data_IF_586019345187
#
_entry.id   IF_586019345187
#
_cell.length_a   1.000
_cell.length_b   1.000
_cell.length_c   1.000
_cell.angle_alpha   90.00
_cell.angle_beta   90.00
_cell.angle_gamma   90.00
#
_symmetry.space_group_name_H-M   'P 1'
#
loop_
_entity.id
_entity.type
_entity.pdbx_description
1 polymer ?
#
# COMPACT_ATOMS: atom_id res chain seq x y z
N UNK A 1 5.91 -18.92 -46.21
CA UNK A 1 5.01 -18.34 -45.25
C UNK A 1 3.99 -17.25 -45.93
N UNK A 2 2.64 -17.01 -45.66
CA UNK A 2 1.81 -16.30 -45.92
C UNK A 2 2.04 -14.74 -45.60
N UNK A 3 1.18 -14.08 -46.57
CA UNK A 3 1.46 -12.48 -46.39
C UNK A 3 1.41 -11.86 -45.57
N UNK A 4 0.08 -12.65 -44.59
CA UNK A 4 -0.32 -12.21 -43.49
C UNK A 4 0.73 -12.44 -42.24
N UNK A 5 1.68 -13.54 -42.40
CA UNK A 5 2.50 -13.80 -41.22
C UNK A 5 3.91 -13.27 -41.16
N UNK A 6 4.55 -12.58 -42.28
CA UNK A 6 5.11 -11.64 -42.77
C UNK A 6 5.63 -9.98 -42.64
N UNK A 7 4.05 -10.11 -42.32
CA UNK A 7 3.33 -8.84 -42.10
C UNK A 7 3.25 -8.77 -40.48
N UNK A 8 2.61 -9.95 -39.79
CA UNK A 8 3.12 -9.51 -38.61
C UNK A 8 4.54 -9.59 -38.14
N UNK A 9 5.85 -10.49 -38.34
CA UNK A 9 6.86 -9.89 -38.42
C UNK A 9 7.64 -8.67 -38.50
N UNK A 10 7.14 -8.25 -39.77
CA UNK A 10 7.86 -7.17 -39.43
C UNK A 10 7.34 -5.46 -38.76
N UNK A 11 6.05 -5.68 -38.17
CA UNK A 11 5.41 -5.28 -37.37
C UNK A 11 5.85 -5.31 -35.44
N UNK A 12 6.41 -6.84 -35.43
CA UNK A 12 7.00 -6.96 -33.96
C UNK A 12 8.31 -6.79 -34.02
N UNK A 13 9.05 -6.85 -34.84
CA UNK A 13 10.40 -6.43 -35.28
C UNK A 13 10.70 -4.74 -34.83
N UNK A 14 9.88 -4.26 -35.56
CA UNK A 14 9.38 -2.54 -35.73
C UNK A 14 9.18 -2.23 -34.23
N UNK A 15 8.57 -2.72 -33.36
CA UNK A 15 7.91 -2.46 -32.17
C UNK A 15 9.15 -2.78 -31.37
N UNK A 16 9.99 -3.66 -31.46
CA UNK A 16 11.19 -4.33 -30.51
C UNK A 16 11.79 -3.09 -30.38
N UNK A 17 12.17 -2.85 -31.95
CA UNK A 17 13.35 -1.81 -32.19
C UNK A 17 13.16 -0.66 -31.23
N UNK A 18 11.86 0.02 -31.74
CA UNK A 18 11.53 1.37 -30.98
C UNK A 18 11.73 1.25 -29.25
N UNK A 19 10.85 0.12 -28.90
CA UNK A 19 10.81 -0.02 -27.24
C UNK A 19 12.09 -0.13 -27.08
N UNK A 20 13.42 -1.15 -27.55
CA UNK A 20 14.80 -1.12 -27.26
C UNK A 20 15.27 0.42 -26.92
N UNK A 21 15.07 0.73 -28.11
CA UNK A 21 15.82 2.50 -28.38
C UNK A 21 15.20 3.44 -27.37
N UNK A 22 13.77 3.50 -27.11
CA UNK A 22 13.15 4.23 -25.84
C UNK A 22 13.24 3.69 -24.58
N UNK A 23 13.56 2.87 -23.99
CA UNK A 23 14.25 2.38 -22.98
C UNK A 23 15.71 2.27 -22.58
N UNK A 24 16.51 2.79 -23.86
CA UNK A 24 18.27 2.69 -23.86
C UNK A 24 17.92 4.89 -23.71
N UNK A 25 16.73 5.29 -23.47
CA UNK A 25 16.96 7.01 -23.17
C UNK A 25 16.74 7.63 -24.88
N UNK A 26 16.83 6.94 -26.21
CA UNK A 26 16.52 7.41 -27.00
C UNK A 26 15.69 8.47 -27.37
N UNK A 27 15.46 9.72 -27.98
CA UNK A 27 14.86 10.82 -28.34
C UNK A 27 14.95 10.48 -30.00
N UNK A 28 13.39 9.91 -30.50
CA UNK A 28 13.28 9.13 -31.74
C UNK A 28 12.50 10.09 -32.39
N UNK A 29 13.01 10.93 -33.57
CA UNK A 29 12.48 11.10 -34.63
C UNK A 29 11.28 10.48 -35.44
N UNK A 30 9.81 10.51 -35.25
CA UNK A 30 8.92 9.87 -36.40
C UNK A 30 8.67 9.80 -37.73
N UNK A 31 9.66 11.26 -38.25
CA UNK A 31 9.94 10.94 -39.56
C UNK A 31 11.11 10.38 -40.15
N UNK A 32 12.34 9.52 -39.24
CA UNK A 32 13.07 9.21 -39.89
C UNK A 32 13.15 8.03 -39.54
N UNK A 33 12.39 7.32 -37.81
CA UNK A 33 12.34 6.35 -38.02
C UNK A 33 10.60 5.69 -39.10
N UNK A 34 9.56 6.72 -40.10
CA UNK A 34 9.31 6.17 -40.83
C UNK A 34 10.02 6.08 -41.83
N UNK A 35 11.14 6.11 -42.43
CA UNK A 35 11.98 6.30 -43.14
C UNK A 35 12.78 4.92 -43.08
N UNK A 36 13.51 4.58 -42.28
CA UNK A 36 14.21 3.58 -41.53
C UNK A 36 13.97 2.30 -41.70
N UNK A 37 12.31 2.02 -41.38
CA UNK A 37 11.68 0.96 -41.40
C UNK A 37 10.28 1.15 -42.77
N UNK A 38 10.68 1.78 -43.55
CA UNK A 38 10.17 1.88 -45.04
C UNK A 38 8.66 1.69 -44.72
N UNK A 39 7.86 2.65 -43.71
CA UNK A 39 6.38 2.74 -43.76
C UNK A 39 6.02 3.62 -43.58
N UNK A 40 4.64 4.29 -43.23
CA UNK A 40 4.03 5.88 -43.14
C UNK A 40 4.29 6.37 -42.26
N UNK A 41 4.84 7.88 -42.12
CA UNK A 41 4.59 8.66 -40.92
C UNK A 41 2.66 8.31 -40.16
N UNK A 42 1.85 7.63 -40.70
CA UNK A 42 0.26 7.29 -40.84
C UNK A 42 0.76 5.98 -39.66
N UNK A 43 1.48 5.14 -40.25
CA UNK A 43 2.00 3.42 -39.50
C UNK A 43 2.20 3.86 -38.58
N UNK A 44 3.51 4.65 -38.28
CA UNK A 44 4.20 4.96 -36.71
C UNK A 44 3.49 5.09 -35.60
N UNK A 45 2.59 6.64 -36.43
CA UNK A 45 1.49 7.02 -35.36
C UNK A 45 0.49 6.43 -34.58
N UNK A 46 0.30 5.51 -35.31
CA UNK A 46 -0.71 4.24 -35.01
C UNK A 46 0.19 3.30 -34.20
N UNK A 47 1.44 2.62 -34.61
CA UNK A 47 2.14 1.97 -33.56
C UNK A 47 2.21 2.69 -32.16
N UNK A 48 2.23 4.47 -32.19
CA UNK A 48 2.89 4.50 -31.16
C UNK A 48 1.65 4.64 -29.85
N UNK A 49 0.80 4.81 -30.72
CA UNK A 49 -1.23 5.38 -30.11
C UNK A 49 -2.09 4.04 -29.60
N UNK A 50 -1.67 3.47 -30.65
CA UNK A 50 -2.62 1.51 -30.56
C UNK A 50 -2.08 1.08 -29.76
N UNK A 51 -0.53 0.72 -29.73
CA UNK A 51 0.41 -0.55 -29.31
C UNK A 51 1.46 -0.11 -28.51
N UNK A 52 2.13 0.87 -28.39
CA UNK A 52 2.99 1.60 -27.15
C UNK A 52 1.91 3.00 -26.20
N UNK A 53 0.44 2.42 -26.40
CA UNK A 53 0.13 3.39 -25.54
C UNK A 53 0.35 3.13 -23.92
N UNK A 54 0.64 2.05 -23.62
CA UNK A 54 1.05 1.85 -22.44
C UNK A 54 2.03 2.09 -21.80
N UNK A 55 3.68 2.85 -23.01
CA UNK A 55 4.62 3.80 -22.75
C UNK A 55 4.33 4.99 -22.54
N UNK A 56 5.07 5.30 -21.14
CA UNK A 56 4.94 7.26 -21.19
C UNK A 56 5.86 7.89 -21.47
N UNK A 57 5.30 7.94 -22.85
CA UNK A 57 5.56 8.47 -23.87
C UNK A 57 5.63 10.44 -24.04
N UNK A 58 6.52 11.07 -24.14
CA UNK A 58 6.54 12.30 -24.59
C UNK A 58 6.59 13.11 -26.09
N UNK A 59 5.87 13.78 -26.73
CA UNK A 59 5.59 14.21 -27.96
C UNK A 59 5.94 15.57 -28.21
N UNK A 60 6.66 15.78 -28.63
CA UNK A 60 7.33 17.38 -29.05
C UNK A 60 8.00 17.39 -30.18
N UNK A 61 7.12 18.22 -31.10
CA UNK A 61 8.08 18.68 -32.81
C UNK A 61 8.20 17.38 -33.88
N UNK A 62 7.45 16.09 -33.93
CA UNK A 62 7.60 15.07 -34.07
C UNK A 62 8.95 14.28 -33.90
N UNK A 63 9.03 14.72 -32.80
CA UNK A 63 10.07 13.51 -31.88
C UNK A 63 9.10 12.87 -30.52
N UNK A 64 9.50 11.84 -30.54
CA UNK A 64 9.21 10.98 -29.39
C UNK A 64 9.99 10.68 -28.47
N UNK A 65 9.83 10.59 -27.10
CA UNK A 65 10.94 10.07 -26.32
C UNK A 65 9.95 9.25 -25.02
N UNK A 66 10.63 8.28 -24.37
CA UNK A 66 9.94 7.90 -22.76
C UNK A 66 10.42 8.92 -22.25
N UNK A 67 9.83 9.28 -21.49
CA UNK A 67 9.50 10.13 -20.37
C UNK A 67 10.52 9.38 -19.22
N UNK A 68 12.00 10.03 -18.88
CA UNK A 68 12.60 9.35 -18.34
C UNK A 68 12.57 10.02 -16.92
N UNK A 69 12.79 9.32 -15.98
CA UNK A 69 12.28 9.38 -14.57
C UNK A 69 13.13 10.46 -13.74
N UNK A 70 14.00 11.09 -14.39
CA UNK A 70 15.07 11.90 -14.01
C UNK A 70 15.13 13.32 -14.54
N UNK A 71 14.59 14.25 -13.98
CA UNK A 71 15.09 15.30 -13.33
C UNK A 71 14.04 16.40 -12.48
N UNK A 72 12.94 15.72 -12.16
CA UNK A 72 11.92 16.84 -11.45
C UNK A 72 11.06 15.81 -9.84
N UNK A 73 11.35 14.25 -10.01
CA UNK A 73 10.28 13.28 -9.33
C UNK A 73 11.32 12.33 -8.10
N UNK A 74 11.80 13.82 -7.17
CA UNK A 74 12.56 12.87 -6.25
C UNK A 74 11.39 12.47 -4.72
N UNK A 75 10.19 12.71 -5.05
CA UNK A 75 9.10 12.60 -4.11
C UNK A 75 7.96 11.42 -4.23
N UNK A 76 7.93 9.87 -4.89
CA UNK A 76 7.25 9.30 -5.77
C UNK A 76 7.51 8.16 -4.89
N UNK A 77 9.04 7.51 -4.21
CA UNK A 77 9.04 6.63 -3.75
C UNK A 77 8.17 6.36 -2.30
N UNK A 78 8.34 7.32 -2.00
CA UNK A 78 7.78 7.79 -0.28
C UNK A 78 6.36 7.55 -0.44
N UNK A 79 5.39 7.64 -1.57
CA UNK A 79 4.56 7.86 -1.08
C UNK A 79 3.72 6.15 -2.19
N UNK A 80 4.37 5.68 -3.08
CA UNK A 80 4.27 3.96 -3.27
C UNK A 80 4.35 2.96 -1.68
N UNK A 81 5.42 3.69 -0.94
CA UNK A 81 6.24 2.74 -0.13
C UNK A 81 4.41 2.80 1.36
N UNK A 82 4.24 3.99 1.43
CA UNK A 82 3.60 4.66 2.69
C UNK A 82 1.95 4.36 1.64
N UNK A 83 1.50 3.89 0.88
CA UNK A 83 0.18 3.07 0.28
C UNK A 83 0.46 1.82 0.58
N UNK A 84 1.53 1.20 -0.10
CA UNK A 84 1.89 -0.19 0.66
C UNK A 84 1.95 -0.39 1.62
N UNK A 85 2.29 0.19 2.32
CA UNK A 85 2.79 -0.04 4.11
C UNK A 85 1.45 0.02 5.43
N UNK A 86 0.33 0.87 4.45
CA UNK A 86 -0.92 1.53 5.25
C UNK A 86 -2.05 0.56 4.50
N UNK A 87 -1.81 -0.48 3.37
CA UNK A 87 -2.62 -1.08 2.75
C UNK A 87 -3.52 -0.23 2.29
N UNK A 88 -3.20 1.32 1.55
CA UNK A 88 -4.10 1.74 0.52
C UNK A 88 -3.72 1.59 -0.95
N UNK A 89 -2.92 0.95 -0.58
CA UNK A 89 -2.69 0.12 -2.24
C UNK A 89 -3.90 -0.45 -3.04
N UNK A 90 -3.95 -1.25 -1.90
CA UNK A 90 -5.07 -2.30 -2.57
C UNK A 90 -6.57 -1.94 -2.64
N UNK A 91 -6.37 -0.19 -2.50
CA UNK A 91 -8.14 0.53 -3.01
C UNK A 91 -8.09 0.88 -3.87
N UNK A 92 -6.87 0.70 -4.86
CA UNK A 92 -6.75 1.66 -6.52
C UNK A 92 -6.64 0.51 -6.77
N UNK A 93 -7.82 0.37 -8.27
CA UNK A 93 -7.37 -0.56 -8.89
C UNK A 93 -5.86 -0.20 -10.05
N UNK A 94 -5.14 -1.21 -9.95
CA UNK A 94 -3.97 -1.05 -11.09
C UNK A 94 -2.91 -0.11 -10.68
N UNK A 95 -2.72 0.46 -9.09
CA UNK A 95 -1.88 0.96 -8.42
C UNK A 95 -0.59 0.85 -9.05
N UNK A 96 0.41 1.48 -9.72
CA UNK A 96 1.50 1.92 -10.05
C UNK A 96 1.88 3.61 -9.72
N UNK A 97 3.07 3.60 -10.26
CA UNK A 97 3.53 4.88 -10.28
C UNK A 97 3.28 6.23 -11.26
N UNK A 98 2.35 5.64 -12.16
CA UNK A 98 2.05 6.49 -13.47
C UNK A 98 0.28 6.74 -12.98
N UNK A 99 -0.38 6.03 -11.63
CA UNK A 99 -1.15 6.29 -11.05
C UNK A 99 -1.13 7.48 -10.37
N UNK A 100 -0.37 6.99 -9.34
CA UNK A 100 0.33 7.96 -8.20
C UNK A 100 0.92 9.41 -8.92
N UNK A 101 1.68 9.47 -9.76
CA UNK A 101 2.07 10.89 -10.21
C UNK A 101 0.78 11.40 -11.38
N UNK A 102 0.06 10.99 -11.80
CA UNK A 102 -1.34 11.24 -12.21
C UNK A 102 -1.78 11.93 -11.07
N UNK A 103 -2.09 11.70 -10.23
CA UNK A 103 -3.09 12.06 -8.85
C UNK A 103 -2.45 13.49 -8.39
N UNK A 104 -0.71 13.24 -8.04
CA UNK A 104 -0.04 14.25 -7.18
C UNK A 104 0.07 15.51 -8.34
N UNK A 105 -0.36 15.48 -9.67
CA UNK A 105 0.04 16.14 -10.63
C UNK A 105 -1.28 16.95 -11.29
N UNK A 106 -2.30 16.64 -10.42
CA UNK A 106 -3.73 17.34 -10.76
C UNK A 106 -4.17 17.77 -9.62
N UNK A 107 -4.65 19.19 -9.87
CA UNK A 107 -4.96 20.24 -9.26
C UNK A 107 -6.84 19.76 -8.63
N UNK A 108 -6.94 18.57 -9.41
CA UNK A 108 -8.35 18.57 -8.89
C UNK A 108 -8.33 16.87 -8.29
N UNK A 109 -9.32 16.41 -7.09
CA UNK A 109 -9.51 15.45 -6.80
C UNK A 109 -10.17 14.25 -7.96
N UNK A 110 -9.55 13.46 -8.82
CA UNK A 110 -10.48 12.77 -9.93
C UNK A 110 -10.91 11.54 -9.27
N UNK A 111 -10.24 10.99 -7.98
CA UNK A 111 -11.36 9.77 -7.40
C UNK A 111 -10.83 10.44 -5.69
N UNK A 112 -11.99 10.59 -4.73
CA UNK A 112 -12.05 10.10 -3.36
C UNK A 112 -12.24 9.02 -2.51
N UNK A 113 -11.46 8.85 -1.86
CA UNK A 113 -11.72 7.87 -0.55
C UNK A 113 -13.17 8.65 0.07
N UNK A 114 -13.96 8.22 0.09
CA UNK A 114 -14.66 8.90 1.41
C UNK A 114 -14.32 8.51 2.63
N UNK A 115 -14.23 9.81 3.43
CA UNK A 115 -13.74 9.60 4.77
C UNK A 115 -14.81 9.66 5.90
N UNK A 116 -14.46 8.06 6.08
CA UNK A 116 -15.14 7.53 7.15
C UNK A 116 -14.06 8.80 8.50
N UNK A 117 -14.51 9.49 8.88
CA UNK A 117 -13.56 9.90 10.71
C UNK A 117 -14.20 9.21 11.70
N UNK A 118 -13.13 8.35 12.01
CA UNK A 118 -13.73 7.38 13.11
C UNK A 118 -14.00 8.59 14.67
N UNK A 119 -15.01 8.42 15.58
CA UNK A 119 -15.09 8.66 16.27
C UNK A 119 -13.65 9.00 17.01
N UNK A 120 -13.06 10.48 17.01
CA UNK A 120 -12.20 10.54 18.21
C UNK A 120 -11.56 11.37 19.39
N UNK A 121 -11.19 9.94 19.86
CA UNK A 121 -11.10 10.67 21.79
C UNK A 121 -9.81 11.96 21.35
N UNK A 122 -10.18 12.96 22.32
CA UNK A 122 -8.96 14.01 22.59
C UNK A 122 -7.11 13.39 22.36
N UNK A 123 -7.30 12.08 22.93
CA UNK A 123 -6.18 11.24 22.98
C UNK A 123 -5.62 10.57 21.43
N UNK A 124 -6.11 10.56 21.23
CA UNK A 124 -6.30 9.55 19.55
C UNK A 124 -5.36 9.73 19.09
N UNK A 125 -4.73 11.07 18.46
CA UNK A 125 -3.50 11.36 17.87
C UNK A 125 -2.19 11.30 17.93
N UNK A 126 -2.04 11.49 19.18
CA UNK A 126 -1.20 11.52 20.34
C UNK A 126 -0.95 10.01 20.60
N UNK A 127 -1.80 9.02 21.22
CA UNK A 127 -1.94 7.24 21.36
C UNK A 127 -1.81 6.86 20.14
N UNK A 128 -2.14 6.98 19.17
CA UNK A 128 -1.52 6.55 17.96
C UNK A 128 -0.38 6.63 17.19
N UNK A 129 -0.17 7.74 17.75
CA UNK A 129 1.74 7.82 17.00
C UNK A 129 2.45 7.44 18.05
N UNK A 130 2.36 7.02 19.28
CA UNK A 130 3.04 6.33 20.22
C UNK A 130 3.08 5.08 20.31
N UNK A 131 1.66 4.55 19.71
CA UNK A 131 1.81 3.11 19.11
C UNK A 131 2.52 2.80 17.65
N UNK A 132 2.51 3.88 16.85
CA UNK A 132 3.30 3.73 15.58
C UNK A 132 4.60 3.46 15.88
N UNK A 133 5.33 4.61 16.94
CA UNK A 133 6.84 4.34 17.63
C UNK A 133 7.05 2.97 18.07
N UNK A 134 6.35 2.97 18.83
CA UNK A 134 6.81 1.52 19.97
C UNK A 134 6.65 0.32 18.90
N UNK A 135 5.63 0.17 17.50
CA UNK A 135 5.55 -0.90 17.10
C UNK A 135 7.25 -1.27 16.28
N UNK A 136 7.01 0.05 15.45
CA UNK A 136 8.20 0.41 14.63
C UNK A 136 9.63 -0.35 15.45
N UNK A 137 9.84 0.52 16.95
CA UNK A 137 10.77 -0.03 17.47
C UNK A 137 10.81 -1.55 18.30
N UNK A 138 9.96 -1.95 17.86
CA UNK A 138 9.56 -3.15 18.69
C UNK A 138 9.85 -3.19 19.88
N UNK A 139 9.67 -2.04 20.41
CA UNK A 139 9.10 -1.93 22.43
C UNK A 139 7.77 -2.75 22.69
N UNK A 140 7.87 -3.05 23.88
CA UNK A 140 6.86 -3.14 24.56
C UNK A 140 5.92 -2.02 25.28
N UNK A 141 4.83 -2.12 25.48
CA UNK A 141 4.14 -0.56 26.24
C UNK A 141 3.20 -1.34 26.95
N UNK A 142 3.13 -0.39 27.96
CA UNK A 142 2.24 -0.19 29.14
C UNK A 142 0.71 0.95 28.90
N UNK A 143 -0.57 0.44 28.69
CA UNK A 143 -1.56 0.94 28.51
C UNK A 143 -2.39 1.39 29.62
N UNK A 144 -3.27 2.47 29.04
CA UNK A 144 -4.13 3.03 30.29
C UNK A 144 -5.88 3.24 29.07
N UNK A 145 -6.37 1.71 29.43
CA UNK A 145 -7.38 1.97 28.65
C UNK A 145 -8.48 1.81 29.20
N UNK A 146 -9.63 2.41 29.22
CA UNK A 146 -11.27 2.56 30.42
C UNK A 146 -10.81 2.32 31.79
N UNK A 147 -9.29 3.15 32.02
CA UNK A 147 -8.76 2.90 33.71
C UNK A 147 -8.39 1.63 34.09
N UNK A 148 -8.51 0.57 32.77
CA UNK A 148 -7.54 -0.61 33.19
C UNK A 148 -5.89 -0.22 32.62
N UNK A 149 -5.19 -0.69 33.82
CA UNK A 149 -3.68 -0.87 33.21
C UNK A 149 -3.45 -1.73 32.78
N UNK A 150 -3.21 -2.13 31.58
CA UNK A 150 -2.39 -3.37 30.95
C UNK A 150 -0.94 -3.13 31.00
N UNK A 151 -0.06 -3.86 31.52
CA UNK A 151 1.44 -3.41 31.21
C UNK A 151 2.10 -4.79 30.53
N UNK A 152 2.85 -4.55 29.65
CA UNK A 152 4.21 -5.42 29.07
C UNK A 152 3.62 -5.90 27.75
N UNK A 153 2.95 -4.96 27.03
CA UNK A 153 1.71 -5.37 26.01
C UNK A 153 3.05 -5.53 24.85
N UNK A 154 2.98 -6.35 24.16
CA UNK A 154 3.74 -6.60 22.91
C UNK A 154 3.10 -6.29 21.74
N UNK A 155 3.05 -4.74 21.00
CA UNK A 155 2.03 -4.33 20.46
C UNK A 155 2.18 -4.41 18.89
N UNK A 156 1.66 -5.65 18.17
CA UNK A 156 2.17 -6.36 16.81
C UNK A 156 1.43 -4.98 14.92
N UNK A 157 0.63 -4.46 16.02
CA UNK A 157 -0.22 -3.89 14.43
C UNK A 157 -1.53 -2.92 14.97
N UNK A 158 -1.49 -1.87 13.70
CA UNK A 158 -2.63 -1.14 13.97
C UNK A 158 -3.51 -1.30 12.92
N UNK A 159 -4.52 -1.50 12.75
CA UNK A 159 -5.63 -1.35 11.51
C UNK A 159 -6.79 -0.68 11.77
N UNK A 160 -7.51 -0.11 10.76
CA UNK A 160 -8.41 0.38 10.73
C UNK A 160 -9.73 -0.66 10.19
N UNK A 161 -10.94 -0.80 10.89
CA UNK A 161 -12.35 -1.40 10.54
C UNK A 161 -13.58 -0.82 11.00
N UNK A 162 -14.33 -0.92 10.10
CA UNK A 162 -15.64 -0.09 10.21
C UNK A 162 -15.70 1.05 11.02
N UNK A 163 -14.45 2.37 11.03
CA UNK A 163 -14.23 3.53 11.01
C UNK A 163 -14.01 3.71 12.47
N UNK A 164 -13.10 2.40 12.87
CA UNK A 164 -12.66 2.47 14.02
C UNK A 164 -11.39 1.54 14.38
N UNK A 165 -10.38 2.18 14.66
CA UNK A 165 -8.96 2.12 14.85
C UNK A 165 -8.84 1.14 16.29
N UNK A 166 -8.28 -0.36 15.63
CA UNK A 166 -7.56 -1.31 17.00
C UNK A 166 -6.20 -1.71 16.50
N UNK A 167 -6.22 -1.83 17.85
CA UNK A 167 -4.53 -2.18 18.62
C UNK A 167 -4.81 -3.98 18.46
N UNK A 168 -3.99 -4.42 17.98
CA UNK A 168 -3.43 -5.99 18.36
C UNK A 168 -2.38 -5.73 19.31
N UNK A 169 -2.23 -6.87 20.51
CA UNK A 169 -0.99 -6.97 20.44
C UNK A 169 -1.53 -8.33 21.67
N UNK A 170 0.02 -8.62 22.20
CA UNK A 170 0.13 -10.11 23.02
C UNK A 170 0.36 -9.25 24.29
N UNK A 171 -0.56 -10.16 25.19
CA UNK A 171 -0.41 -9.59 26.95
C UNK A 171 -0.34 -11.40 27.15
N UNK A 172 0.42 -11.59 28.15
CA UNK A 172 0.73 -12.95 28.15
C UNK A 172 0.86 -14.08 27.81
N UNK A 173 1.16 -13.89 26.28
CA UNK A 173 0.72 -15.16 25.31
C UNK A 173 -0.68 -15.42 24.76
N UNK A 174 -1.69 -14.60 25.30
CA UNK A 174 -2.77 -14.12 24.74
C UNK A 174 -2.52 -13.05 23.74
N UNK A 175 -3.70 -12.90 22.96
CA UNK A 175 -4.09 -12.14 22.07
C UNK A 175 -5.03 -10.98 23.00
N UNK A 176 -4.40 -9.74 22.99
CA UNK A 176 -5.52 -8.56 23.43
C UNK A 176 -5.71 -7.66 22.38
N UNK A 177 -7.12 -7.03 22.03
CA UNK A 177 -7.35 -6.13 21.11
C UNK A 177 -7.86 -5.15 21.95
N UNK A 178 -7.20 -3.75 21.55
CA UNK A 178 -8.09 -2.51 22.23
C UNK A 178 -8.29 -1.84 21.13
N UNK A 179 -9.35 -0.74 21.12
CA UNK A 179 -9.67 0.03 20.46
C UNK A 179 -9.25 1.22 20.41
N UNK A 180 -8.72 2.19 19.77
CA UNK A 180 -7.92 3.49 20.04
C UNK A 180 -8.37 4.59 21.41
N UNK A 181 -10.32 4.74 21.13
CA UNK A 181 -10.89 5.29 21.94
C UNK A 181 -10.54 5.56 23.26
N UNK A 182 -10.84 3.56 23.90
CA UNK A 182 -10.27 3.19 24.85
C UNK A 182 -9.49 3.83 25.15
N UNK A 183 -7.83 4.09 24.70
CA UNK A 183 -6.80 4.50 25.11
C UNK A 183 -6.57 5.58 25.36
N UNK A 184 -6.25 5.97 26.87
CA UNK A 184 -5.99 6.96 27.08
C UNK A 184 -4.30 7.55 27.60
N UNK A 185 -3.91 6.69 27.68
CA UNK A 185 -2.25 6.52 27.58
C UNK A 185 -1.32 5.69 27.23
N UNK A 186 0.06 5.80 26.12
CA UNK A 186 0.86 4.70 25.77
C UNK A 186 1.81 5.14 26.60
N UNK A 187 2.61 4.57 27.56
CA UNK A 187 3.94 4.31 28.13
C UNK A 187 4.86 3.46 27.68
N UNK A 188 5.90 3.59 26.52
CA UNK A 188 6.61 3.01 25.85
C UNK A 188 7.73 1.93 26.96
N UNK A 189 8.24 1.25 27.17
CA UNK A 189 8.81 0.42 28.04
C UNK A 189 10.16 0.09 27.18
N UNK A 190 11.31 0.23 27.96
CA UNK A 190 12.40 -0.72 27.59
C UNK A 190 12.37 -1.70 26.97
N UNK A 191 11.38 -2.80 27.39
CA UNK A 191 11.78 -4.29 27.01
C UNK A 191 11.26 -4.15 25.22
N UNK A 192 12.47 -4.89 24.62
CA UNK A 192 11.70 -5.31 23.34
C UNK A 192 10.96 -6.74 23.45
N UNK A 193 10.69 -7.07 22.07
CA UNK A 193 9.69 -8.03 22.19
C UNK A 193 10.00 -8.89 20.78
N UNK A 194 9.93 -10.09 20.76
CA UNK A 194 10.40 -10.79 19.38
C UNK A 194 8.82 -10.87 18.47
N UNK A 195 8.76 -10.51 17.30
CA UNK A 195 7.46 -10.44 16.27
C UNK A 195 7.15 -11.83 16.53
N UNK A 196 5.71 -11.77 16.67
CA UNK A 196 5.14 -12.97 16.85
C UNK A 196 4.45 -13.15 15.04
N UNK A 197 5.00 -13.59 14.37
CA UNK A 197 4.51 -14.27 13.24
C UNK A 197 2.87 -14.72 12.84
N UNK A 198 2.37 -16.09 13.79
CA UNK A 198 1.46 -16.39 13.81
C UNK A 198 -0.08 -15.36 14.37
N UNK A 199 0.70 -14.06 15.09
CA UNK A 199 -0.38 -12.83 15.51
C UNK A 199 -0.57 -12.09 14.37
N UNK A 200 0.50 -11.81 13.50
CA UNK A 200 0.84 -10.98 12.04
C UNK A 200 0.20 -11.55 11.26
N UNK A 201 0.19 -12.94 11.10
CA UNK A 201 -0.72 -13.24 9.98
C UNK A 201 -2.29 -13.13 10.38
N UNK A 202 -2.60 -13.24 11.94
CA UNK A 202 -3.82 -13.55 12.11
C UNK A 202 -4.32 -12.51 12.01
N UNK A 203 -3.35 -10.99 12.23
CA UNK A 203 -4.17 -9.70 11.82
C UNK A 203 -4.35 -9.03 10.75
N UNK A 204 -3.66 -10.13 9.46
CA UNK A 204 -4.40 -9.92 7.73
C UNK A 204 -5.31 -11.19 7.62
N UNK A 205 -5.73 -11.56 8.64
CA UNK A 205 -7.44 -12.29 8.16
C UNK A 205 -8.22 -12.09 7.99
N UNK A 206 -8.66 -11.67 7.23
CA UNK A 206 -10.73 -11.15 7.09
C UNK A 206 -11.25 -11.75 7.78
N UNK A 207 -11.56 -13.12 8.10
CA UNK A 207 -12.47 -13.69 9.36
C UNK A 207 -12.04 -13.23 11.01
N UNK A 208 -10.82 -12.59 11.23
CA UNK A 208 -10.33 -11.49 12.29
C UNK A 208 -10.42 -10.81 12.50
N UNK A 209 -10.55 -10.18 11.24
CA UNK A 209 -10.77 -8.87 11.09
C UNK A 209 -12.41 -8.08 11.39
N UNK A 210 -12.97 -9.15 10.56
CA UNK A 210 -14.43 -9.23 10.84
C UNK A 210 -15.15 -8.91 11.98
N UNK A 211 -13.89 -10.14 12.75
CA UNK A 211 -14.97 -10.42 14.48
C UNK A 211 -14.11 -9.30 15.59
N UNK A 212 -13.37 -8.25 15.52
CA UNK A 212 -12.70 -7.32 15.40
C UNK A 212 -13.96 -6.18 17.18
N UNK A 213 -15.24 -6.25 16.05
CA UNK A 213 -16.00 -5.41 16.77
C UNK A 213 -16.64 -6.38 18.38
N UNK A 214 -16.43 -7.34 18.00
CA UNK A 214 -16.91 -8.51 19.07
C UNK A 214 -15.76 -9.39 19.67
N UNK A 215 -14.70 -8.88 19.40
CA UNK A 215 -13.63 -9.75 19.89
C UNK A 215 -13.39 -9.70 21.58
N UNK A 216 -13.79 -8.79 21.90
CA UNK A 216 -13.73 -8.51 23.81
C UNK A 216 -15.01 -9.70 24.47
N UNK A 217 -16.10 -9.67 23.81
CA UNK A 217 -17.37 -10.63 24.09
C UNK A 217 -16.73 -11.59 23.58
N UNK A 218 -16.32 -12.28 22.56
CA UNK A 218 -15.86 -13.60 22.25
C UNK A 218 -14.97 -14.18 23.25
N UNK A 219 -13.89 -13.03 23.38
CA UNK A 219 -12.95 -13.61 24.33
C UNK A 219 -13.03 -13.62 25.98
N UNK A 220 -14.13 -13.16 26.44
CA UNK A 220 -14.68 -13.43 27.86
C UNK A 220 -15.48 -14.52 27.40
N UNK A 221 -16.26 -14.54 26.83
CA UNK A 221 -17.43 -15.98 26.85
C UNK A 221 -16.44 -17.59 27.00
N UNK A 222 -15.21 -17.48 25.78
CA UNK A 222 -14.18 -18.69 26.00
C UNK A 222 -13.58 -18.53 27.14
N UNK A 223 -13.20 -17.49 27.58
CA UNK A 223 -12.72 -17.88 29.08
C UNK A 223 -13.76 -18.25 30.06
N UNK A 224 -15.18 -17.83 30.18
CA UNK A 224 -15.82 -17.86 31.07
C UNK A 224 -15.99 -19.74 30.88
N UNK A 225 -15.61 -20.35 29.57
CA UNK A 225 -15.90 -21.93 29.51
C UNK A 225 -14.72 -22.50 29.99
N UNK A 226 -13.62 -21.89 30.21
CA UNK A 226 -12.33 -22.57 30.80
C UNK A 226 -12.75 -23.53 32.10
N UNK A 227 -13.17 -24.36 32.56
CA UNK A 227 -13.30 -24.86 34.03
C UNK A 227 -12.13 -24.96 34.54
N UNK A 228 -11.92 -24.37 36.10
CA UNK A 228 -11.42 -23.34 36.98
C UNK A 228 -10.14 -24.38 37.13
N UNK A 229 -9.82 -25.85 37.13
CA UNK A 229 -8.77 -26.48 36.94
C UNK A 229 -7.85 -26.68 37.11
N UNK A 230 -7.22 -25.08 36.67
CA UNK A 230 -5.77 -24.89 36.29
C UNK A 230 -5.18 -23.81 36.43
N UNK A 231 -5.55 -23.24 37.73
CA UNK A 231 -5.43 -22.48 38.87
C UNK A 231 -3.68 -23.02 39.68
N UNK A 232 -2.72 -23.59 39.28
CA UNK A 232 -1.92 -24.00 40.40
C UNK A 232 -1.11 -23.08 40.54
N UNK A 233 -0.63 -22.69 41.85
CA UNK A 233 -0.05 -21.88 42.83
C UNK A 233 1.52 -20.95 42.01
#
# INVERSE_FOLDING_TARGET
MTQAERRHDRLAVRLSLIISRLVAGETLSVRKLAAEFGVSVRTLRRDFRERLMYLDLEYQSGYCRLRTAGSEMQMVPDVLIFAHRSGLAGLFPGFDRRLVNALLMCDEAPCVIPSARPASSPSGPLSFWRLVQAITDRRKVTLLADGQRCERLASCRLLIHQQTWYLIAEHNGHIAVFTLDEIHLVQPLQESFRRNDSLCRLAEDPVFIQALPHFRFIQQSLLAFVPADNRQE
#
